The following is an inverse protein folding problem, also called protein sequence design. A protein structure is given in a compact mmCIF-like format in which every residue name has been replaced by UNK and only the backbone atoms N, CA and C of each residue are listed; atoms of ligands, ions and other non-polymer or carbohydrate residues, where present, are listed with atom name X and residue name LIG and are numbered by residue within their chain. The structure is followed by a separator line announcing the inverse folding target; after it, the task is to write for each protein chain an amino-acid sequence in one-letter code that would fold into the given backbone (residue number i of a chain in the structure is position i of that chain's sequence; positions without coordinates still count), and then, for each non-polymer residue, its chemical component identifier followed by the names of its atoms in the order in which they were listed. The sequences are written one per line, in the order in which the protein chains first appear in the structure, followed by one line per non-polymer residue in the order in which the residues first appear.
data_IF_792850100042
#
_entry.id   IF_792850100042
#
_cell.length_a   1.000
_cell.length_b   1.000
_cell.length_c   1.000
_cell.angle_alpha   90.00
_cell.angle_beta   90.00
_cell.angle_gamma   90.00
#
_symmetry.space_group_name_H-M   'P 1'
#
loop_
_entity.id
_entity.type
_entity.pdbx_description
1 polymer ?
#
# COMPACT_ATOMS: atom_id res chain seq x y z
N UNK A 1 -35.00 -15.89 -0.29
CA UNK A 1 -33.93 -15.58 -0.63
C UNK A 1 -32.57 -16.43 0.21
N UNK A 2 -32.31 -17.86 -0.12
CA UNK A 2 -31.46 -18.16 0.67
C UNK A 2 -30.22 -18.24 -0.43
N UNK A 3 -29.49 -17.43 -0.10
CA UNK A 3 -28.52 -17.67 -0.85
C UNK A 3 -27.07 -18.02 0.03
N UNK A 4 -26.43 -18.97 -0.45
CA UNK A 4 -25.73 -19.38 0.21
C UNK A 4 -24.28 -18.73 -0.07
N UNK A 5 -23.72 -17.82 1.29
CA UNK A 5 -22.80 -17.13 1.67
C UNK A 5 -21.18 -17.65 0.70
N UNK A 6 -20.78 -16.91 0.08
CA UNK A 6 -19.05 -17.13 -0.29
C UNK A 6 -18.43 -16.89 0.92
N UNK A 7 -18.08 -17.36 2.11
CA UNK A 7 -17.24 -16.51 3.11
C UNK A 7 -15.88 -16.20 2.50
N UNK A 8 -15.66 -17.23 1.35
CA UNK A 8 -14.39 -17.03 0.69
C UNK A 8 -14.09 -15.99 -0.01
N UNK A 9 -15.11 -15.48 -1.06
CA UNK A 9 -15.07 -14.44 -2.01
C UNK A 9 -15.35 -12.95 -0.98
N UNK A 10 -16.42 -13.28 -0.15
CA UNK A 10 -16.90 -11.94 0.51
C UNK A 10 -16.46 -11.45 1.93
N UNK A 11 -15.42 -12.68 2.26
CA UNK A 11 -14.84 -12.22 3.38
C UNK A 11 -13.19 -12.18 3.59
N UNK A 12 -12.55 -13.10 2.89
CA UNK A 12 -11.57 -13.66 2.90
C UNK A 12 -10.49 -13.01 2.10
N UNK A 13 -11.04 -12.89 0.71
CA UNK A 13 -10.06 -12.16 0.00
C UNK A 13 -9.65 -10.98 0.12
N UNK A 14 -11.41 -9.99 0.09
CA UNK A 14 -11.12 -8.59 0.87
C UNK A 14 -10.12 -8.16 2.18
N UNK A 15 -10.38 -9.04 3.18
CA UNK A 15 -9.32 -9.34 4.27
C UNK A 15 -8.10 -9.64 3.79
N UNK A 16 -7.44 -10.51 3.37
CA UNK A 16 -6.22 -10.53 2.60
C UNK A 16 -5.66 -9.84 2.35
N UNK A 17 -6.33 -8.97 0.97
CA UNK A 17 -5.83 -7.62 0.17
C UNK A 17 -5.50 -6.86 1.09
N UNK A 18 -6.15 -6.20 2.13
CA UNK A 18 -6.00 -5.24 3.36
C UNK A 18 -4.53 -6.26 3.63
N UNK A 19 -4.96 -6.93 4.28
CA UNK A 19 -3.35 -7.56 5.46
C UNK A 19 -1.93 -7.43 4.38
N UNK A 20 -2.21 -8.02 3.00
CA UNK A 20 -1.29 -7.92 1.97
C UNK A 20 -0.76 -6.87 1.67
N UNK A 21 -1.62 -5.34 1.61
CA UNK A 21 -1.10 -3.91 1.27
C UNK A 21 -0.28 -3.65 2.87
N UNK A 22 -0.59 -3.69 3.61
CA UNK A 22 -0.17 -3.42 4.79
C UNK A 22 0.76 -3.95 5.31
N UNK A 23 1.21 -5.41 5.04
CA UNK A 23 2.21 -5.88 4.88
C UNK A 23 3.29 -5.21 4.52
N UNK A 24 3.39 -5.24 3.07
CA UNK A 24 4.57 -4.62 1.85
C UNK A 24 5.02 -2.99 2.61
N UNK A 25 3.99 -2.34 3.54
CA UNK A 25 4.60 -1.24 3.68
C UNK A 25 5.51 -1.70 4.93
N UNK A 26 4.95 -2.16 5.89
CA UNK A 26 5.59 -2.68 7.04
C UNK A 26 7.36 -3.07 6.97
N UNK A 27 7.25 -4.53 5.71
CA UNK A 27 7.98 -5.07 5.35
C UNK A 27 9.06 -3.75 4.79
N UNK A 28 8.61 -2.98 3.87
CA UNK A 28 9.85 -1.70 3.19
C UNK A 28 9.94 -0.78 4.56
N UNK A 29 9.44 -0.26 5.21
CA UNK A 29 9.89 0.35 6.72
C UNK A 29 11.44 -0.61 7.30
N UNK A 30 10.99 -1.62 7.28
CA UNK A 30 12.22 -2.57 7.96
C UNK A 30 13.59 -2.70 6.93
N UNK A 31 13.24 -3.02 5.63
CA UNK A 31 14.16 -2.63 4.68
C UNK A 31 14.68 -1.67 4.17
N UNK A 32 14.06 -0.41 4.86
CA UNK A 32 14.47 0.99 4.05
C UNK A 32 13.70 1.62 3.41
N UNK A 33 13.82 0.98 1.89
CA UNK A 33 13.03 1.32 1.46
C UNK A 33 11.57 2.26 1.48
N UNK A 34 10.79 1.97 2.15
CA UNK A 34 9.69 3.60 3.02
C UNK A 34 10.73 4.55 3.60
N UNK A 35 11.88 4.36 4.30
CA UNK A 35 12.68 5.58 4.78
C UNK A 35 12.67 6.33 3.57
N UNK A 36 13.49 5.94 2.47
CA UNK A 36 14.46 6.52 1.47
C UNK A 36 12.26 7.31 1.22
N UNK A 37 11.54 6.78 0.98
CA UNK A 37 10.45 8.01 0.73
C UNK A 37 9.71 8.84 1.55
N UNK A 38 9.77 8.17 2.91
CA UNK A 38 9.72 9.23 3.65
C UNK A 38 10.32 10.42 3.96
N UNK A 39 11.75 10.15 3.89
CA UNK A 39 12.96 11.66 4.11
C UNK A 39 13.42 11.77 2.96
N UNK A 40 12.45 11.55 1.73
CA UNK A 40 12.57 12.60 0.00
C UNK A 40 13.01 13.80 0.69
N UNK A 41 14.01 14.81 0.08
CA UNK A 41 13.07 16.22 0.03
C UNK A 41 12.22 16.91 -0.60
N UNK A 42 12.16 16.21 -1.67
CA UNK A 42 11.38 16.63 -3.20
C UNK A 42 9.94 15.35 -3.52
N UNK A 43 9.10 15.86 -1.96
CA UNK A 43 7.81 14.65 -2.15
C UNK A 43 6.71 15.80 -2.97
N UNK A 44 6.06 14.68 -3.77
CA UNK A 44 4.84 15.42 -4.36
C UNK A 44 3.45 15.00 -2.63
N UNK A 45 2.88 16.15 -3.04
CA UNK A 45 1.61 16.26 -2.25
C UNK A 45 0.84 15.01 -2.13
N UNK A 46 0.80 14.49 -3.68
CA UNK A 46 -0.71 14.03 -3.93
C UNK A 46 0.12 12.40 -3.47
N UNK A 47 1.25 11.95 -3.61
CA UNK A 47 2.06 10.55 -2.96
C UNK A 47 2.02 10.46 -1.80
N UNK A 48 2.39 11.88 -1.17
CA UNK A 48 2.76 11.71 0.29
C UNK A 48 1.49 11.34 1.08
N UNK A 49 0.02 11.77 0.73
CA UNK A 49 -1.03 11.47 0.54
C UNK A 49 -1.93 10.44 0.81
N UNK A 50 -1.50 9.45 -0.59
CA UNK A 50 -1.75 8.25 -0.57
C UNK A 50 -0.93 7.10 0.22
N UNK A 51 0.50 7.64 0.91
CA UNK A 51 0.76 6.76 1.31
C UNK A 51 0.61 7.39 2.54
N UNK A 52 -0.11 8.61 2.86
CA UNK A 52 -0.56 8.50 4.59
C UNK A 52 -1.87 7.78 4.62
N UNK A 53 -2.37 7.83 3.77
CA UNK A 53 -4.11 6.89 3.55
C UNK A 53 -3.82 5.66 3.92
N UNK A 54 -2.80 5.09 3.41
CA UNK A 54 -2.38 3.90 3.71
C UNK A 54 -2.02 3.42 5.20
N UNK A 55 -0.98 3.99 5.47
CA UNK A 55 -0.70 3.87 7.32
C UNK A 55 -2.13 4.42 7.83
N UNK A 56 -2.89 5.39 7.68
CA UNK A 56 -3.98 5.63 8.25
C UNK A 56 -5.03 4.23 7.82
N UNK A 57 -4.30 3.35 7.57
CA UNK A 57 -5.47 2.06 7.69
C UNK A 57 -6.25 2.02 6.50
N UNK A 58 -6.52 2.77 5.33
CA UNK A 58 -7.55 2.93 4.13
C UNK A 58 -6.46 1.56 3.15
N UNK A 59 -6.29 0.45 3.22
CA UNK A 59 -6.14 -0.32 2.55
C UNK A 59 -6.63 -1.09 2.16
N UNK A 60 -7.91 -0.71 1.66
CA UNK A 60 -8.81 -1.42 0.73
C UNK A 60 -9.41 -0.44 -0.32
N UNK A 61 -8.83 0.86 -0.36
CA UNK A 61 -9.04 2.00 -1.40
C UNK A 61 -8.14 1.74 -2.74
N UNK A 62 -8.98 0.87 -3.60
CA UNK A 62 -8.06 0.47 -4.92
C UNK A 62 -7.86 1.72 -5.76
N UNK A 63 -8.79 2.67 -5.49
CA UNK A 63 -8.30 4.35 -6.41
C UNK A 63 -6.87 4.46 -5.58
N UNK A 64 -6.72 4.15 -4.67
CA UNK A 64 -5.29 4.42 -4.43
C UNK A 64 -4.17 3.47 -5.16
N UNK A 65 -3.29 4.20 -6.49
CA UNK A 65 -2.09 2.94 -7.02
C UNK A 65 -1.39 2.35 -5.85
N UNK A 66 -0.98 2.39 -4.62
CA UNK A 66 -0.42 1.91 -3.70
C UNK A 66 -0.99 0.81 -2.68
N UNK A 67 -2.02 1.12 -3.07
CA UNK A 67 -2.98 -0.24 -2.58
C UNK A 67 -3.35 -1.21 -3.41
N UNK A 68 -3.80 -0.77 -5.10
CA UNK A 68 -3.94 -1.46 -6.08
C UNK A 68 -2.37 -2.15 -6.57
N UNK A 69 -1.58 -1.90 -6.27
CA UNK A 69 -0.21 -2.51 -6.86
C UNK A 69 0.79 -2.23 -6.09
N UNK A 70 0.57 -2.17 -4.64
CA UNK A 70 1.69 -1.83 -3.53
C UNK A 70 3.02 -2.09 -3.95
N UNK A 71 3.63 -3.56 -3.95
CA UNK A 71 5.01 -4.11 -4.26
C UNK A 71 5.52 -3.23 -5.50
N UNK A 72 5.19 -3.43 -6.82
CA UNK A 72 5.87 -2.34 -7.29
C UNK A 72 5.99 -1.38 -7.31
N UNK A 73 5.25 -0.35 -6.95
CA UNK A 73 4.47 0.86 -6.99
C UNK A 73 5.85 1.75 -5.75
N UNK A 74 5.46 1.16 -4.84
CA UNK A 74 6.29 1.50 -3.86
C UNK A 74 7.87 1.33 -3.96
N UNK A 75 8.38 0.30 -4.58
CA UNK A 75 9.73 -0.21 -5.11
C UNK A 75 10.37 0.79 -6.12
N UNK A 76 9.44 1.17 -7.20
CA UNK A 76 9.66 1.55 -7.99
C UNK A 76 9.93 3.40 -7.77
N UNK A 77 9.15 3.67 -6.59
CA UNK A 77 8.81 5.08 -5.99
C UNK A 77 10.57 5.30 -4.71
N UNK A 78 10.51 4.53 -4.46
CA UNK A 78 12.00 3.78 -3.83
C UNK A 78 13.09 4.43 -4.72
N UNK A 79 13.40 3.48 -5.42
CA UNK A 79 14.35 3.37 -6.30
C UNK A 79 14.55 4.95 -6.67
N UNK A 80 13.40 5.62 -7.61
CA UNK A 80 13.50 7.04 -7.77
C UNK A 80 14.16 7.91 -7.01
N UNK A 81 13.53 8.20 -5.51
CA UNK A 81 13.70 8.46 -3.91
C UNK A 81 15.51 8.68 -3.86
N UNK A 82 16.31 7.87 -4.47
CA UNK A 82 17.58 7.37 -4.32
C UNK A 82 18.15 7.78 -5.26
N UNK A 83 17.32 7.77 -6.31
CA UNK A 83 18.42 8.44 -7.61
C UNK A 83 18.82 9.87 -7.13
N UNK A 84 20.34 10.20 -7.41
CA UNK A 84 20.74 11.54 -7.04
C UNK A 84 20.34 12.44 -7.79
#
# INVERSE_FOLDING_TARGET
NQQQVDWQQEFVQPLQKGVETFRTFVTAWYEGSLQDVVFYDQQQDNIKTMICSILAGYVWDEKNPYVKNSKSRLKTLAELCREP
#
